data_IF_261850376813
#
_entry.id   IF_261850376813
#
_cell.length_a   1.000
_cell.length_b   1.000
_cell.length_c   1.000
_cell.angle_alpha   90.00
_cell.angle_beta   90.00
_cell.angle_gamma   90.00
#
_symmetry.space_group_name_H-M   'P 1'
#
loop_
_entity.id
_entity.type
_entity.pdbx_description
1 polymer ?
#
# COMPACT_ATOMS: atom_id res chain seq x y z
N UNK A 1 20.96 -7.91 19.89
CA UNK A 1 20.99 -9.83 19.17
C UNK A 1 21.42 -10.90 20.02
N UNK A 2 20.63 -11.62 20.15
CA UNK A 2 21.39 -13.01 20.59
C UNK A 2 22.08 -14.14 19.30
N UNK A 3 22.71 -15.03 19.97
CA UNK A 3 23.40 -15.94 18.66
C UNK A 3 22.26 -16.92 18.24
N UNK A 4 21.17 -16.72 19.18
CA UNK A 4 19.58 -17.59 18.98
C UNK A 4 19.02 -17.14 17.96
N UNK A 5 19.42 -15.61 17.49
CA UNK A 5 18.64 -14.93 16.18
C UNK A 5 19.57 -14.20 15.21
N UNK A 6 20.84 -14.75 14.70
CA UNK A 6 22.02 -14.87 13.68
C UNK A 6 21.42 -14.53 12.67
N UNK A 7 20.26 -15.28 12.36
CA UNK A 7 19.81 -15.62 10.97
C UNK A 7 18.67 -14.52 10.95
N UNK A 8 18.21 -13.74 11.88
CA UNK A 8 16.98 -13.09 11.39
C UNK A 8 17.91 -11.26 11.75
N UNK A 9 17.27 -11.31 10.11
CA UNK A 9 17.34 -9.68 9.41
C UNK A 9 16.40 -8.92 8.55
N UNK A 10 16.49 -8.23 8.42
CA UNK A 10 15.08 -7.68 7.57
C UNK A 10 13.71 -7.03 8.00
N UNK A 11 13.63 -7.99 9.01
CA UNK A 11 12.56 -8.08 9.34
C UNK A 11 11.87 -6.85 10.38
N UNK A 12 10.60 -6.22 10.61
CA UNK A 12 9.67 -5.60 11.24
C UNK A 12 9.17 -6.82 12.28
N UNK A 13 8.95 -6.00 13.89
CA UNK A 13 7.98 -6.48 14.70
C UNK A 13 7.26 -5.35 15.56
N UNK A 14 5.99 -6.00 15.46
CA UNK A 14 5.00 -4.90 16.20
C UNK A 14 4.74 -5.97 17.34
N UNK A 15 5.47 -4.77 18.47
CA UNK A 15 5.30 -5.79 20.18
C UNK A 15 4.26 -4.97 20.43
N UNK A 16 3.38 -5.45 21.57
CA UNK A 16 2.65 -4.52 22.54
C UNK A 16 2.04 -6.49 23.34
N UNK A 17 1.99 -5.44 24.72
CA UNK A 17 1.42 -6.36 25.49
C UNK A 17 2.52 -7.22 25.65
N UNK A 18 2.00 -8.83 25.42
CA UNK A 18 2.82 -10.15 25.17
C UNK A 18 2.81 -10.84 24.47
N UNK A 19 2.01 -9.75 23.17
CA UNK A 19 2.13 -10.31 21.47
C UNK A 19 3.44 -9.55 20.81
N UNK A 20 3.94 -11.02 20.08
CA UNK A 20 4.58 -10.10 19.13
C UNK A 20 4.11 -10.83 17.91
N UNK A 21 4.08 -9.38 16.77
CA UNK A 21 3.60 -10.18 15.35
C UNK A 21 4.95 -9.93 13.90
N UNK A 22 4.93 -10.92 13.43
CA UNK A 22 6.05 -10.87 12.18
C UNK A 22 5.13 -9.81 11.21
N UNK A 23 5.59 -8.65 10.73
CA UNK A 23 4.70 -7.45 9.98
C UNK A 23 5.66 -8.07 8.39
N UNK A 24 4.37 -8.11 7.31
CA UNK A 24 4.11 -8.42 6.05
C UNK A 24 4.73 -7.41 5.63
N UNK A 25 5.60 -7.49 4.76
CA UNK A 25 6.27 -6.00 4.02
C UNK A 25 5.39 -5.86 2.62
N UNK A 26 5.14 -4.49 2.63
CA UNK A 26 3.73 -3.94 1.43
C UNK A 26 3.98 -4.93 0.15
N UNK A 27 3.14 -5.18 -0.67
CA UNK A 27 3.06 -5.76 -1.84
C UNK A 27 2.36 -4.90 -2.75
N UNK A 28 2.84 -4.81 -3.97
CA UNK A 28 1.87 -3.95 -4.87
C UNK A 28 0.55 -5.18 -5.06
N UNK A 29 -0.36 -3.30 -4.80
CA UNK A 29 -1.71 -4.43 -5.08
C UNK A 29 -1.99 -3.69 -6.55
N UNK A 30 -2.31 -2.42 -7.18
CA UNK A 30 -2.75 -2.02 -8.42
C UNK A 30 -1.77 -1.31 -9.26
N UNK A 31 -1.45 -1.20 -10.08
CA UNK A 31 -0.64 -0.31 -11.20
C UNK A 31 -0.99 0.17 -12.76
N UNK A 32 -1.08 1.73 -12.48
CA UNK A 32 -1.65 2.19 -14.06
C UNK A 32 -0.18 2.56 -14.69
N UNK A 33 -0.44 2.72 -15.55
CA UNK A 33 0.47 2.74 -17.07
C UNK A 33 0.17 3.80 -17.88
N UNK A 34 1.22 4.66 -18.34
CA UNK A 34 0.83 5.81 -19.46
C UNK A 34 1.32 5.76 -20.87
N UNK A 35 1.43 5.16 -21.71
CA UNK A 35 1.78 3.94 -22.49
C UNK A 35 3.36 5.40 -23.39
N UNK A 36 2.53 6.53 -23.47
CA UNK A 36 2.99 7.81 -23.73
C UNK A 36 4.56 8.51 -23.42
N UNK A 37 4.52 7.97 -21.81
CA UNK A 37 5.50 8.31 -20.63
C UNK A 37 4.95 9.26 -20.14
N UNK A 38 3.81 10.17 -20.88
CA UNK A 38 3.55 11.95 -20.03
C UNK A 38 1.82 11.83 -19.83
N UNK A 39 1.97 12.15 -18.65
CA UNK A 39 1.04 12.16 -17.83
C UNK A 39 -0.14 13.57 -18.18
N UNK A 40 -0.90 12.93 -18.92
CA UNK A 40 -2.16 14.24 -18.59
C UNK A 40 -3.13 14.39 -17.37
N UNK A 41 -3.46 15.01 -16.60
CA UNK A 41 -4.35 14.97 -15.46
C UNK A 41 -5.73 14.69 -15.40
N UNK A 42 -6.17 14.31 -16.52
CA UNK A 42 -7.56 14.27 -17.21
C UNK A 42 -7.62 12.79 -17.15
N UNK A 43 -6.60 12.14 -18.02
CA UNK A 43 -6.42 10.51 -18.27
C UNK A 43 -5.49 9.71 -16.95
N UNK A 44 -4.84 10.98 -16.01
CA UNK A 44 -4.37 10.39 -14.78
C UNK A 44 -5.90 10.32 -13.53
N UNK A 45 -6.59 11.25 -13.79
CA UNK A 45 -8.00 10.81 -12.41
C UNK A 45 -8.68 10.08 -12.77
N UNK A 46 -8.64 9.82 -14.40
CA UNK A 46 -9.76 8.58 -14.81
C UNK A 46 -9.10 7.47 -14.03
N UNK A 47 -7.95 7.09 -14.92
CA UNK A 47 -7.34 5.76 -14.35
C UNK A 47 -6.61 5.41 -12.71
N UNK A 48 -6.68 6.70 -12.07
CA UNK A 48 -6.25 6.51 -10.44
C UNK A 48 -7.92 6.31 -9.90
N UNK A 49 -8.91 6.80 -10.70
CA UNK A 49 -10.52 6.59 -10.15
C UNK A 49 -10.62 4.84 -10.16
N UNK A 50 -10.42 4.53 -11.62
CA UNK A 50 -10.99 2.93 -12.19
C UNK A 50 -10.24 1.98 -11.78
N UNK A 51 -9.17 2.76 -11.23
CA UNK A 51 -8.01 1.15 -11.16
C UNK A 51 -7.73 1.36 -9.99
N UNK A 52 -6.62 2.57 -9.39
CA UNK A 52 -6.20 2.64 -8.10
C UNK A 52 -7.05 2.74 -6.51
N UNK A 53 -7.89 3.65 -6.51
CA UNK A 53 -9.36 3.42 -5.98
C UNK A 53 -10.52 2.87 -6.40
N UNK A 54 -10.41 1.62 -7.03
CA UNK A 54 -11.75 1.19 -7.41
C UNK A 54 -12.09 0.52 -5.89
N UNK A 55 -13.30 0.41 -5.84
CA UNK A 55 -14.14 -0.09 -4.76
C UNK A 55 -14.02 0.26 -3.53
N UNK A 56 -13.01 2.02 -3.12
CA UNK A 56 -12.76 2.38 -2.12
C UNK A 56 -13.90 3.89 -2.36
N UNK A 57 -14.43 3.67 -1.18
CA UNK A 57 -15.62 4.95 -1.26
C UNK A 57 -15.49 6.00 -0.13
N UNK A 58 -15.57 6.95 -1.10
CA UNK A 58 -15.15 8.13 -0.27
C UNK A 58 -16.52 8.51 0.97
N UNK A 59 -15.95 8.68 1.83
CA UNK A 59 -16.35 8.56 3.25
C UNK A 59 -16.92 10.14 3.70
N UNK A 60 -16.49 11.05 3.22
CA UNK A 60 -17.02 12.29 2.74
C UNK A 60 -18.28 12.13 1.68
N UNK A 61 -19.65 12.81 2.32
CA UNK A 61 -20.30 12.89 1.87
C UNK A 61 -20.24 13.58 0.86
N UNK A 62 -20.70 13.07 -0.83
CA UNK A 62 -21.52 14.43 -1.66
C UNK A 62 -22.59 15.43 -0.88
N UNK A 63 -21.99 16.00 -0.79
CA UNK A 63 -23.64 16.62 0.13
C UNK A 63 -23.87 17.10 -1.23
N UNK A 64 -25.46 16.70 -1.16
CA UNK A 64 -26.04 17.77 -2.38
C UNK A 64 -25.50 19.53 -2.35
#
# INVERSE_FOLDING_TARGET
>A
ATDFADNINGQIFLVYGDTISLVSQPRPQKAIYEPSGTWDLEKLAVMARDVLTKDIFNPAPARE
#
